data_IF_878427236327
#
_entry.id   IF_878427236327
#
_cell.length_a   1.000
_cell.length_b   1.000
_cell.length_c   1.000
_cell.angle_alpha   90.00
_cell.angle_beta   90.00
_cell.angle_gamma   90.00
#
_symmetry.space_group_name_H-M   'P 1'
#
loop_
_entity.id
_entity.type
_entity.pdbx_description
1 polymer ?
#
# COMPACT_ATOMS: atom_id res chain seq x y z
N UNK A 1 9.41 -14.23 6.10
CA UNK A 1 8.31 -12.82 6.42
C UNK A 1 7.40 -13.79 6.52
N UNK A 2 6.76 -13.24 7.79
CA UNK A 2 5.28 -13.75 8.38
C UNK A 2 4.08 -13.49 7.02
N UNK A 3 3.50 -14.52 6.59
CA UNK A 3 2.17 -14.18 6.22
C UNK A 3 1.27 -14.77 6.75
N UNK A 4 -0.19 -14.50 6.57
CA UNK A 4 -1.34 -15.21 7.24
C UNK A 4 -1.75 -15.43 5.97
N UNK A 5 -1.75 -16.89 5.67
CA UNK A 5 -2.57 -17.74 5.06
C UNK A 5 -3.62 -17.97 5.21
N UNK A 6 -4.56 -17.47 6.07
CA UNK A 6 -6.06 -17.47 6.52
C UNK A 6 -6.54 -16.46 7.39
N UNK A 7 -7.51 -15.71 6.78
CA UNK A 7 -8.20 -14.72 7.67
C UNK A 7 -9.67 -14.78 9.08
N UNK A 8 -9.83 -15.71 8.45
CA UNK A 8 -11.06 -16.26 9.07
C UNK A 8 -10.85 -17.57 9.64
N UNK A 9 -11.85 -18.02 10.82
CA UNK A 9 -11.81 -19.14 11.39
C UNK A 9 -13.28 -19.54 11.91
N UNK A 10 -13.68 -20.66 12.18
CA UNK A 10 -14.69 -20.90 13.13
C UNK A 10 -13.86 -22.00 14.28
N UNK A 11 -14.49 -21.36 15.57
CA UNK A 11 -13.44 -21.88 16.65
C UNK A 11 -14.21 -22.97 17.46
N UNK A 12 -15.64 -23.82 16.72
CA UNK A 12 -16.77 -24.39 17.54
C UNK A 12 -17.73 -23.23 18.17
N UNK A 13 -17.55 -22.74 18.53
CA UNK A 13 -18.81 -21.98 18.95
C UNK A 13 -18.96 -20.40 17.99
N UNK A 14 -17.94 -19.46 17.11
CA UNK A 14 -18.03 -18.46 16.63
C UNK A 14 -17.07 -17.83 15.06
N UNK A 15 -17.66 -16.89 14.75
CA UNK A 15 -16.86 -16.90 13.96
C UNK A 15 -15.48 -15.63 14.04
N UNK A 16 -14.31 -16.23 14.05
CA UNK A 16 -13.55 -15.16 14.32
C UNK A 16 -12.73 -14.82 12.75
N UNK A 17 -12.83 -13.53 12.59
CA UNK A 17 -11.98 -12.75 11.54
C UNK A 17 -10.84 -11.66 11.59
N UNK A 18 -9.86 -11.31 11.17
CA UNK A 18 -8.36 -10.97 11.14
C UNK A 18 -8.67 -9.94 10.34
N UNK A 19 -8.64 -8.64 10.63
CA UNK A 19 -8.22 -7.28 9.84
C UNK A 19 -7.17 -6.39 10.62
N UNK A 20 -6.98 -5.50 9.29
CA UNK A 20 -5.25 -4.32 9.55
C UNK A 20 -4.62 -5.29 9.60
N UNK A 21 -3.80 -4.77 10.69
CA UNK A 21 -2.42 -5.17 11.05
C UNK A 21 -1.99 -6.72 11.60
N UNK A 22 -3.31 -6.84 11.96
CA UNK A 22 -3.68 -8.84 13.16
C UNK A 22 -3.74 -8.92 11.45
N UNK A 23 -4.04 -9.01 10.62
CA UNK A 23 -3.79 -9.93 9.53
C UNK A 23 -3.12 -9.45 8.58
N UNK A 24 -2.54 -8.35 8.00
CA UNK A 24 -1.59 -7.95 7.29
C UNK A 24 -0.99 -6.57 7.63
N UNK A 25 0.42 -6.55 8.24
CA UNK A 25 1.04 -5.67 7.68
C UNK A 25 1.56 -5.08 6.70
N UNK A 26 1.64 -3.91 6.37
CA UNK A 26 2.61 -2.76 5.48
C UNK A 26 3.53 -1.77 6.20
N UNK A 27 4.60 -1.93 5.24
CA UNK A 27 6.01 -1.26 5.63
C UNK A 27 5.56 0.64 5.81
N UNK A 28 5.72 0.71 7.33
CA UNK A 28 5.95 2.04 7.53
C UNK A 28 5.46 3.30 6.69
N UNK A 29 6.69 3.18 5.59
CA UNK A 29 7.27 3.99 4.78
C UNK A 29 6.26 4.58 3.55
N UNK A 30 5.51 3.79 3.64
CA UNK A 30 4.21 4.23 2.46
C UNK A 30 3.07 4.57 3.29
N UNK A 31 2.80 4.69 4.95
CA UNK A 31 1.45 5.61 5.38
C UNK A 31 0.90 4.64 5.27
N UNK A 32 0.39 3.02 5.47
CA UNK A 32 -0.97 3.06 4.64
C UNK A 32 -1.53 1.85 5.67
N UNK A 33 -1.25 1.56 7.06
CA UNK A 33 -1.99 0.86 7.68
C UNK A 33 -2.94 1.43 8.70
N UNK A 34 -3.36 2.74 9.07
CA UNK A 34 -4.60 3.04 9.47
C UNK A 34 -5.48 2.96 8.39
N UNK A 35 -5.62 3.04 6.84
CA UNK A 35 -6.22 3.18 6.02
C UNK A 35 -6.57 1.61 5.16
N UNK A 36 -5.90 0.85 4.99
CA UNK A 36 -5.62 -0.88 5.60
C UNK A 36 -6.95 -1.35 6.16
N UNK A 37 -6.94 -1.03 7.09
CA UNK A 37 -7.61 -1.46 8.68
C UNK A 37 -9.35 -0.92 8.08
N UNK A 38 -8.91 0.41 7.78
CA UNK A 38 -10.39 0.97 7.27
C UNK A 38 -10.89 0.20 5.93
N UNK A 39 -10.50 0.15 5.23
CA UNK A 39 -10.67 -0.60 3.86
C UNK A 39 -11.49 -1.90 4.12
N UNK A 40 -10.75 -3.15 5.19
CA UNK A 40 -11.32 -3.65 5.78
C UNK A 40 -12.13 -4.01 6.27
N UNK A 41 -12.22 -3.59 7.12
CA UNK A 41 -14.18 -3.03 7.90
C UNK A 41 -14.79 -2.48 7.04
N UNK A 42 -14.86 -1.54 6.31
CA UNK A 42 -15.94 -1.24 4.80
C UNK A 42 -15.91 -2.54 4.42
N UNK A 43 -15.18 -3.08 3.65
CA UNK A 43 -15.61 -4.34 2.91
C UNK A 43 -16.37 -5.29 3.56
N UNK A 44 -15.81 -5.46 4.87
CA UNK A 44 -16.73 -6.83 5.96
C UNK A 44 -17.89 -6.53 5.40
N UNK A 45 -18.16 -5.07 6.25
CA UNK A 45 -19.45 -4.12 6.01
C UNK A 45 -20.22 -4.78 5.06
N UNK A 46 -19.66 -4.59 3.44
CA UNK A 46 -20.14 -4.57 2.35
C UNK A 46 -20.55 -6.16 2.24
N UNK A 47 -19.84 -6.82 2.35
CA UNK A 47 -20.46 -7.76 2.10
C UNK A 47 -21.58 -8.71 3.16
N UNK A 48 -21.59 -8.11 4.29
CA UNK A 48 -22.84 -8.30 5.60
C UNK A 48 -23.53 -7.57 5.19
N UNK A 49 -24.10 -6.72 3.99
CA UNK A 49 -25.57 -6.04 3.29
C UNK A 49 -25.43 -6.59 1.87
N UNK A 50 -24.18 -7.54 1.55
CA UNK A 50 -24.78 -8.24 0.00
C UNK A 50 -25.42 -9.32 0.62
N UNK A 51 -24.73 -10.32 1.17
CA UNK A 51 -25.15 -11.67 1.63
C UNK A 51 -26.27 -11.83 2.64
N UNK A 52 -26.56 -10.94 3.58
CA UNK A 52 -27.18 -10.71 4.75
C UNK A 52 -26.49 -10.81 5.89
N UNK A 53 -26.88 -10.32 7.08
CA UNK A 53 -26.35 -10.54 8.20
C UNK A 53 -27.02 -11.46 9.65
N UNK A 54 -27.47 -12.65 8.60
CA UNK A 54 -28.01 -14.11 9.27
C UNK A 54 -26.98 -14.93 10.17
N UNK A 55 -27.23 -15.68 10.91
CA UNK A 55 -25.93 -17.03 11.13
C UNK A 55 -25.17 -17.53 10.06
N UNK A 56 -26.16 -18.07 8.99
CA UNK A 56 -26.20 -18.46 7.84
C UNK A 56 -25.25 -17.84 6.80
N UNK A 57 -25.53 -16.94 7.09
CA UNK A 57 -24.83 -15.92 6.27
C UNK A 57 -23.45 -15.99 6.21
N UNK A 58 -22.81 -15.88 7.46
CA UNK A 58 -21.61 -15.70 8.07
C UNK A 58 -20.39 -16.28 7.32
N UNK A 59 -20.88 -17.26 6.84
CA UNK A 59 -19.66 -18.70 6.32
C UNK A 59 -19.26 -17.50 4.56
N UNK A 60 -20.59 -17.44 4.02
CA UNK A 60 -20.36 -16.81 2.56
C UNK A 60 -19.79 -15.29 2.61
N UNK A 61 -19.91 -14.20 3.70
CA UNK A 61 -19.41 -13.07 4.30
C UNK A 61 -17.96 -13.13 4.39
N UNK A 62 -17.76 -14.34 5.15
CA UNK A 62 -16.20 -13.77 5.12
C UNK A 62 -15.57 -14.65 4.43
N UNK A 63 -15.82 -15.38 3.64
CA UNK A 63 -15.25 -16.25 2.34
C UNK A 63 -14.67 -15.04 1.43
N UNK A 64 -15.88 -14.19 0.92
CA UNK A 64 -16.31 -12.91 -0.16
C UNK A 64 -15.45 -11.86 0.65
N UNK A 65 -14.96 -11.62 1.82
CA UNK A 65 -14.34 -10.48 2.34
C UNK A 65 -12.98 -10.95 2.21
N UNK A 66 -12.51 -11.90 2.39
CA UNK A 66 -11.07 -12.49 2.34
C UNK A 66 -10.53 -12.60 0.82
N UNK A 67 -11.43 -13.28 -0.28
CA UNK A 67 -11.16 -13.39 -1.70
C UNK A 67 -10.98 -11.74 -1.96
N UNK A 68 -11.88 -10.97 -1.54
CA UNK A 68 -11.59 -9.61 -2.46
C UNK A 68 -10.58 -8.47 -1.53
N UNK A 69 -10.66 -8.71 -0.42
CA UNK A 69 -9.33 -8.59 0.41
C UNK A 69 -8.17 -8.25 0.06
N UNK A 70 -7.63 -9.56 -0.12
CA UNK A 70 -6.02 -9.90 -0.53
C UNK A 70 -6.04 -10.49 -1.76
N UNK A 71 -6.60 -9.76 -2.68
CA UNK A 71 -6.01 -8.85 -3.62
C UNK A 71 -5.38 -7.47 -3.60
N UNK A 72 -6.26 -6.39 -2.82
CA UNK A 72 -5.94 -5.51 -3.10
C UNK A 72 -4.66 -5.11 -0.98
N UNK A 73 -4.48 -5.72 -1.13
CA UNK A 73 -3.73 -6.07 0.57
C UNK A 73 -2.48 -6.47 -0.57
N UNK A 74 -2.68 -7.73 -1.35
CA UNK A 74 -1.44 -7.60 -1.87
C UNK A 74 -0.55 -6.92 -2.61
N UNK A 75 -1.66 -6.02 -3.54
CA UNK A 75 -1.07 -4.60 -3.89
C UNK A 75 -0.33 -4.15 -3.42
N UNK A 76 -0.62 -3.28 -1.89
CA UNK A 76 -0.48 -2.65 -1.12
C UNK A 76 1.48 -2.95 -0.42
N UNK A 77 1.26 -4.44 -0.59
CA UNK A 77 2.02 -4.97 0.13
C UNK A 77 3.16 -5.02 -1.06
N UNK A 78 2.89 -5.10 -1.95
CA UNK A 78 4.31 -4.68 -2.89
C UNK A 78 4.26 -3.29 -2.86
N UNK A 79 3.84 -3.01 -3.26
CA UNK A 79 4.45 -0.83 -2.56
C UNK A 79 5.50 -1.01 -1.75
N UNK A 80 4.45 -1.18 -0.42
CA UNK A 80 5.16 -1.54 0.51
C UNK A 80 6.67 -1.70 0.63
N UNK A 81 7.11 -2.93 -0.20
CA UNK A 81 8.15 -3.88 -0.15
C UNK A 81 8.88 -2.85 -0.94
N UNK A 82 8.43 -2.87 -2.33
CA UNK A 82 9.30 -1.71 -3.07
C UNK A 82 9.87 -0.52 -2.39
N UNK A 83 9.13 0.62 -1.47
CA UNK A 83 9.33 1.23 -0.57
C UNK A 83 10.64 1.16 -0.03
N UNK A 84 10.77 -0.20 1.15
CA UNK A 84 11.40 -0.81 2.05
C UNK A 84 12.84 -1.28 0.73
N UNK A 85 12.77 -1.92 -0.12
CA UNK A 85 14.20 -2.43 -0.36
C UNK A 85 14.53 -0.77 -1.23
N UNK A 86 14.20 -0.20 -1.43
CA UNK A 86 14.52 1.49 -2.12
C UNK A 86 15.02 2.21 -0.68
N UNK A 87 14.47 2.41 0.53
CA UNK A 87 15.29 3.15 1.55
C UNK A 87 16.43 2.07 2.35
N UNK A 88 16.37 0.74 1.80
CA UNK A 88 17.32 0.21 2.33
C UNK A 88 18.94 0.46 1.90
N UNK A 89 18.63 0.70 0.71
CA UNK A 89 20.38 0.80 -0.14
C UNK A 89 19.91 2.70 -0.18
N UNK A 90 19.24 3.66 0.33
CA UNK A 90 19.25 4.76 0.10
C UNK A 90 20.64 5.20 0.01
N UNK A 91 21.58 5.10 1.11
CA UNK A 91 22.63 5.72 1.31
C UNK A 91 23.63 5.12 -0.06
N UNK A 92 24.13 4.52 -0.02
CA UNK A 92 25.06 4.19 -0.96
C UNK A 92 24.92 3.95 -2.42
N UNK A 93 23.52 4.04 -2.98
CA UNK A 93 22.84 4.09 -4.32
C UNK A 93 22.24 5.34 -4.72
N UNK A 94 21.89 6.18 -3.69
CA UNK A 94 21.25 7.37 -3.87
C UNK A 94 21.67 8.55 -3.56
N UNK A 95 21.33 8.88 -2.01
CA UNK A 95 22.08 9.68 -0.88
C UNK A 95 23.81 9.94 -1.31
N UNK A 96 24.35 9.28 -1.65
CA UNK A 96 25.94 9.52 -2.23
C UNK A 96 26.53 9.45 -2.87
N UNK A 97 25.78 9.48 -4.19
CA UNK A 97 26.06 9.55 -5.32
C UNK A 97 25.21 10.02 -6.35
N UNK A 98 24.02 11.02 -6.05
CA UNK A 98 23.41 12.02 -6.85
C UNK A 98 22.90 13.37 -5.97
N UNK A 99 23.16 13.97 -7.03
CA UNK A 99 23.15 15.78 -6.79
C UNK A 99 21.74 15.46 -5.95
N UNK A 100 21.54 17.11 -5.10
CA UNK A 100 20.30 16.74 -4.13
C UNK A 100 19.22 16.97 -4.87
N UNK A 101 19.52 17.99 -6.24
CA UNK A 101 18.10 17.75 -7.09
C UNK A 101 17.42 16.56 -7.88
N UNK A 102 18.63 15.61 -8.69
CA UNK A 102 18.72 14.07 -8.61
C UNK A 102 17.82 13.52 -7.59
N UNK A 103 18.37 13.15 -6.58
CA UNK A 103 18.17 12.42 -5.22
C UNK A 103 16.28 13.03 -5.14
N UNK A 104 16.41 13.98 -4.93
CA UNK A 104 15.24 14.99 -4.45
C UNK A 104 14.05 14.41 -5.49
N UNK A 105 14.31 14.12 -6.88
CA UNK A 105 13.67 13.85 -8.17
C UNK A 105 13.29 12.31 -8.41
N UNK A 106 14.11 11.40 -7.66
CA UNK A 106 14.19 10.03 -7.61
C UNK A 106 13.76 9.27 -6.26
N UNK A 107 13.86 9.98 -5.22
CA UNK A 107 12.82 9.86 -4.14
C UNK A 107 11.46 10.07 -4.59
N UNK A 108 10.90 11.17 -5.35
CA UNK A 108 9.55 11.79 -5.39
C UNK A 108 9.08 10.54 -6.35
N UNK A 109 9.52 10.52 -7.47
CA UNK A 109 9.58 9.20 -8.47
C UNK A 109 9.17 7.62 -8.20
N UNK A 110 10.08 7.45 -6.96
CA UNK A 110 10.40 6.06 -6.18
C UNK A 110 8.73 5.63 -6.36
N UNK A 111 7.80 5.61 -5.78
CA UNK A 111 6.75 4.65 -6.07
C UNK A 111 6.11 4.19 -7.01
N UNK A 112 6.92 5.11 -8.46
CA UNK A 112 6.20 4.71 -9.72
C UNK A 112 4.64 5.03 -9.71
N UNK A 113 4.05 5.42 -8.36
CA UNK A 113 2.30 6.56 -8.82
C UNK A 113 2.25 7.70 -9.01
N UNK A 114 3.68 8.80 -8.77
CA UNK A 114 3.87 9.92 -8.86
C UNK A 114 4.77 9.55 -10.30
N UNK A 115 4.07 9.56 -11.28
CA UNK A 115 5.55 9.85 -12.62
C UNK A 115 5.67 11.58 -12.81
N UNK A 116 6.54 11.61 -13.97
CA UNK A 116 6.99 13.18 -13.88
C UNK A 116 5.97 13.78 -14.30
N UNK A 117 5.05 14.16 -15.19
CA UNK A 117 3.65 14.51 -15.54
C UNK A 117 2.88 14.56 -14.22
N UNK A 118 2.64 13.38 -13.31
CA UNK A 118 2.24 13.70 -12.12
C UNK A 118 2.48 14.78 -11.28
N UNK A 119 4.08 15.09 -11.44
CA UNK A 119 4.67 16.27 -10.75
C UNK A 119 4.59 17.49 -10.81
N UNK A 120 4.26 17.67 -12.97
CA UNK A 120 3.82 18.42 -13.09
C UNK A 120 2.65 18.88 -12.54
N UNK A 121 1.71 18.47 -12.39
CA UNK A 121 0.23 18.89 -11.56
C UNK A 121 0.37 18.71 -10.47
N UNK A 122 0.90 18.69 -9.66
CA UNK A 122 1.63 18.65 -7.96
C UNK A 122 2.39 19.65 -8.01
N UNK A 123 3.53 20.33 -8.36
CA UNK A 123 4.14 21.51 -8.31
C UNK A 123 4.96 21.59 -9.52
N UNK A 124 4.32 22.11 -10.46
CA UNK A 124 5.14 22.57 -11.62
C UNK A 124 6.19 23.18 -11.52
N UNK A 125 6.62 24.07 -10.67
CA UNK A 125 7.29 24.95 -10.26
C UNK A 125 8.94 24.46 -10.09
N UNK A 126 8.38 23.29 -9.18
CA UNK A 126 9.54 22.35 -9.14
C UNK A 126 10.16 21.76 -10.40
N UNK A 127 9.48 21.01 -10.90
CA UNK A 127 9.42 20.23 -11.89
C UNK A 127 10.54 21.32 -12.93
N UNK A 128 9.67 21.94 -13.61
CA UNK A 128 10.61 23.26 -14.55
C UNK A 128 11.71 23.50 -14.43
N UNK A 129 11.65 23.67 -13.03
CA UNK A 129 13.35 24.11 -12.15
C UNK A 129 14.05 22.83 -12.50
N UNK A 130 13.65 21.61 -11.84
CA UNK A 130 14.48 20.27 -11.86
C UNK A 130 14.93 19.83 -13.64
N UNK A 131 13.87 20.31 -14.58
CA UNK A 131 13.70 20.18 -15.95
C UNK A 131 15.37 20.85 -16.42
N UNK A 132 15.15 22.37 -16.21
CA UNK A 132 16.45 23.60 -16.86
C UNK A 132 17.48 22.79 -16.07
N UNK A 133 17.82 22.92 -14.43
CA UNK A 133 18.81 21.96 -13.99
C UNK A 133 19.40 20.99 -14.55
N UNK A 134 18.72 19.89 -15.14
CA UNK A 134 19.14 18.85 -15.62
C UNK A 134 19.82 19.06 -17.18
N UNK A 135 18.65 19.58 -18.40
CA UNK A 135 19.71 20.21 -19.00
C UNK A 135 20.36 21.33 -19.41
N UNK A 136 20.71 21.99 -18.14
CA UNK A 136 22.03 22.76 -17.88
C UNK A 136 23.17 21.97 -18.04
N UNK A 137 22.99 20.36 -17.44
CA UNK A 137 24.04 19.29 -16.58
C UNK A 137 24.29 18.01 -17.76
N UNK A 138 23.20 18.07 -19.17
CA UNK A 138 23.35 17.07 -20.09
C UNK A 138 23.93 17.64 -21.36
#
# INVERSE_FOLDING_TARGET
RLICGKWTAFNGNSHVVLMGDAAHTAHFAIGSGTKLALEDAIELTNQFKIHGATKDSIPAVLKAYEELRRVDVARIQNAARNAMEWFEVVGSRYADTLEPEQFMYSLLTRSQRISHENLRLRDKTWLEGYERWFAERS
#
